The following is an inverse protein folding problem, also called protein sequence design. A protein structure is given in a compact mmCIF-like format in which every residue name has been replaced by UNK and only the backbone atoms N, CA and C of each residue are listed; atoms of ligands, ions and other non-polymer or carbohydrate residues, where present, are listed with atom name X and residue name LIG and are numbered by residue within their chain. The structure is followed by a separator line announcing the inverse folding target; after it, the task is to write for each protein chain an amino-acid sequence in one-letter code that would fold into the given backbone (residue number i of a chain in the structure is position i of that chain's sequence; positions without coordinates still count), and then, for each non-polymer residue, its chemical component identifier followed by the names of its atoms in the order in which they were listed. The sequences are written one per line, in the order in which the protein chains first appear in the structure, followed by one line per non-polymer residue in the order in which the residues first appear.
data_IF_345111777156
#
_entry.id   IF_345111777156
#
_cell.length_a   1.000
_cell.length_b   1.000
_cell.length_c   1.000
_cell.angle_alpha   90.00
_cell.angle_beta   90.00
_cell.angle_gamma   90.00
#
_symmetry.space_group_name_H-M   'P 1'
#
loop_
_entity.id
_entity.type
_entity.pdbx_description
1 polymer ?
#
# COMPACT_ATOMS: atom_id res chain seq x y z
N UNK A 1 11.61 -4.36 3.33
CA UNK A 1 10.40 -4.41 3.98
C UNK A 1 10.02 -3.68 4.73
N UNK A 2 8.36 -3.68 4.47
CA UNK A 2 7.50 -2.37 5.13
C UNK A 2 6.10 -2.57 6.11
N UNK A 3 5.83 -3.77 6.26
CA UNK A 3 4.69 -4.22 7.57
C UNK A 3 4.12 -2.86 8.02
N UNK A 4 2.64 -2.67 7.85
CA UNK A 4 2.12 -1.19 8.00
C UNK A 4 0.90 -1.66 8.56
N UNK A 5 0.53 -1.05 10.09
CA UNK A 5 -0.66 -1.01 10.90
C UNK A 5 -1.28 0.61 11.14
N UNK A 6 -2.48 0.76 10.34
CA UNK A 6 -3.15 2.31 10.30
C UNK A 6 -3.83 2.05 11.29
N UNK A 7 -3.71 2.90 12.80
CA UNK A 7 -4.81 3.31 13.40
C UNK A 7 -5.66 4.23 12.83
N UNK A 8 -7.04 3.96 12.86
CA UNK A 8 -8.01 5.65 13.37
C UNK A 8 -7.45 6.88 14.77
N UNK A 9 -8.49 7.49 14.28
CA UNK A 9 -8.33 8.58 15.78
C UNK A 9 -8.81 8.05 16.80
N UNK A 10 -9.14 7.16 16.91
CA UNK A 10 -9.95 6.22 18.06
C UNK A 10 -8.45 5.87 18.71
N UNK A 11 -8.12 5.42 18.15
CA UNK A 11 -6.52 4.12 18.38
C UNK A 11 -7.12 2.59 17.91
N UNK A 12 -8.06 2.32 16.88
CA UNK A 12 -8.69 1.29 17.03
C UNK A 12 -7.80 1.37 15.68
N UNK A 13 -7.67 -0.86 15.50
CA UNK A 13 -6.72 -1.10 14.20
C UNK A 13 -7.96 -0.71 13.10
N UNK A 14 -7.57 0.03 12.21
CA UNK A 14 -8.10 0.34 10.69
C UNK A 14 -7.93 -0.54 9.52
N UNK A 15 -6.62 -0.81 9.49
CA UNK A 15 -6.43 -1.66 8.16
C UNK A 15 -4.89 -2.15 9.02
N UNK A 16 -5.03 -3.21 8.16
CA UNK A 16 -2.87 -4.35 8.17
C UNK A 16 -2.46 -4.12 7.35
N UNK A 17 -1.55 -4.26 7.05
CA UNK A 17 -1.35 -4.52 4.95
C UNK A 17 0.29 -4.35 5.02
N UNK A 18 0.77 -4.92 3.82
CA UNK A 18 2.11 -4.80 3.63
C UNK A 18 2.31 -5.62 2.29
N UNK A 19 3.33 -5.56 1.56
CA UNK A 19 3.87 -6.06 0.18
C UNK A 19 5.32 -6.97 -0.23
N UNK A 20 5.27 -8.09 -0.36
CA UNK A 20 6.53 -8.50 -0.87
C UNK A 20 7.07 -8.02 -2.30
N UNK A 21 8.40 -8.14 -2.11
CA UNK A 21 8.49 -7.20 -3.87
C UNK A 21 9.81 -6.43 -4.29
N UNK A 22 10.70 -6.60 -3.36
CA UNK A 22 11.86 -6.39 -3.20
C UNK A 22 11.75 -4.67 -2.90
N UNK A 23 12.11 -3.72 -4.35
CA UNK A 23 12.39 -2.25 -4.29
C UNK A 23 10.95 -1.80 -4.63
N UNK A 24 9.91 -2.68 -4.78
CA UNK A 24 8.42 -2.47 -5.09
C UNK A 24 7.79 -2.24 -3.49
N UNK A 25 8.43 -3.14 -2.61
CA UNK A 25 7.76 -2.83 -1.26
C UNK A 25 6.57 -1.92 -0.71
N UNK A 26 7.58 -0.27 -0.76
CA UNK A 26 7.16 0.55 0.02
C UNK A 26 5.98 1.14 -1.14
N UNK A 27 5.96 1.47 -2.67
CA UNK A 27 4.97 1.69 -3.31
C UNK A 27 3.86 0.66 -2.96
N UNK A 28 3.82 -0.23 -2.93
CA UNK A 28 2.34 -1.28 -3.15
C UNK A 28 2.21 -0.87 -1.52
N UNK A 29 2.32 -0.89 -0.92
CA UNK A 29 2.23 -0.57 0.69
C UNK A 29 1.24 0.51 0.30
N UNK A 30 1.98 1.66 0.11
CA UNK A 30 1.58 3.06 -0.08
C UNK A 30 0.49 3.24 -0.77
N UNK A 31 0.65 2.81 -1.99
CA UNK A 31 -1.19 2.52 -2.86
C UNK A 31 -1.79 1.62 -2.45
N UNK A 32 -1.91 0.60 -1.33
CA UNK A 32 -2.93 -0.40 -0.70
C UNK A 32 -3.95 0.74 0.34
N UNK A 33 -2.88 1.93 1.00
CA UNK A 33 -3.46 2.57 1.71
C UNK A 33 -4.12 3.87 1.13
N UNK A 34 -3.42 3.94 0.44
CA UNK A 34 -4.20 5.03 -0.40
C UNK A 34 -5.42 4.65 -0.72
N UNK A 35 -5.72 3.09 -1.87
CA UNK A 35 -7.39 2.94 -2.51
C UNK A 35 -8.14 2.65 -1.33
N UNK A 36 -7.64 2.14 -0.29
CA UNK A 36 -8.73 1.96 0.84
C UNK A 36 -8.94 3.17 1.29
N UNK A 37 -8.31 4.46 1.73
CA UNK A 37 -8.59 5.50 2.68
C UNK A 37 -9.09 7.04 1.81
N UNK A 38 -8.37 6.95 0.25
CA UNK A 38 -8.86 8.13 -0.71
C UNK A 38 -9.77 7.37 -1.37
N UNK A 39 -9.68 6.68 -2.13
CA UNK A 39 -10.41 5.67 -3.25
C UNK A 39 -12.04 4.53 -2.34
N UNK A 40 -12.15 4.43 -1.12
CA UNK A 40 -12.64 4.22 -0.57
C UNK A 40 -12.68 2.49 -0.79
N UNK A 41 -12.07 1.75 -1.67
CA UNK A 41 -12.31 0.41 -2.00
C UNK A 41 -11.92 -0.60 -0.69
N UNK A 42 -12.73 -1.59 -0.44
CA UNK A 42 -12.66 -2.71 0.38
C UNK A 42 -11.00 -3.33 0.01
N UNK A 43 -10.47 -3.86 1.18
CA UNK A 43 -8.75 -4.44 1.12
C UNK A 43 -8.69 -5.26 -0.40
N UNK A 44 -10.08 -6.24 -0.42
CA UNK A 44 -9.75 -6.99 -1.57
C UNK A 44 -9.76 -6.16 -2.70
N UNK A 45 -10.29 -5.69 -3.20
CA UNK A 45 -9.99 -4.54 -4.70
C UNK A 45 -9.20 -3.71 -4.21
N UNK A 46 -8.53 -2.84 -3.48
CA UNK A 46 -7.38 -2.29 -2.73
C UNK A 46 -6.35 -2.89 -3.74
N UNK A 47 -5.95 -4.10 -2.89
CA UNK A 47 -4.83 -5.00 -3.55
C UNK A 47 -4.79 -5.34 -4.88
N UNK A 48 -6.36 -5.34 -5.51
CA UNK A 48 -6.32 -5.88 -6.87
C UNK A 48 -6.09 -5.01 -7.78
N UNK A 49 -6.05 -4.01 -7.60
CA UNK A 49 -5.80 -2.90 -8.61
C UNK A 49 -4.42 -2.88 -9.15
N UNK A 50 -4.04 -2.60 -10.84
CA UNK A 50 -2.98 -2.92 -11.30
C UNK A 50 -1.93 -2.11 -10.49
N UNK A 51 0.10 -3.14 -10.35
CA UNK A 51 0.44 -1.92 -9.76
C UNK A 51 1.71 -1.19 -11.07
N UNK A 52 1.28 0.04 -10.48
CA UNK A 52 2.50 0.64 -11.37
C UNK A 52 3.31 2.08 -10.46
N UNK A 53 4.81 1.51 -10.50
CA UNK A 53 5.76 2.04 -10.13
C UNK A 53 6.99 2.17 -10.41
N UNK A 54 7.56 3.30 -10.41
CA UNK A 54 9.16 4.01 -11.04
C UNK A 54 9.87 3.93 -9.88
N UNK A 55 11.11 3.16 -10.16
CA UNK A 55 12.14 2.92 -8.86
C UNK A 55 13.43 4.12 -9.04
N UNK A 56 12.99 4.83 -9.94
CA UNK A 56 13.93 6.29 -10.11
C UNK A 56 15.84 5.16 -10.89
N UNK A 57 15.20 3.85 -11.27
CA UNK A 57 16.75 3.35 -11.91
C UNK A 57 17.35 4.04 -12.82
N UNK A 58 18.26 4.53 -12.97
CA UNK A 58 18.88 5.28 -14.19
C UNK A 58 18.44 4.06 -15.15
N UNK A 59 18.53 4.15 -16.47
CA UNK A 59 18.65 3.63 -17.67
C UNK A 59 20.21 3.93 -18.42
N UNK A 60 20.78 2.99 -17.76
CA UNK A 60 22.22 3.11 -18.69
C UNK A 60 21.91 2.59 -19.84
#
# INVERSE_FOLDING_TARGET
MAPTIVFDLDGQVSLVTGSPGGSRIIGYTAKTIMNVFDFGFDPQEAINVPHYQNTNSSSS
#
